data_IF_909362617902
#
_entry.id   IF_909362617902
#
_cell.length_a   1.000
_cell.length_b   1.000
_cell.length_c   1.000
_cell.angle_alpha   90.00
_cell.angle_beta   90.00
_cell.angle_gamma   90.00
#
_symmetry.space_group_name_H-M   'P 1'
#
loop_
_entity.id
_entity.type
_entity.pdbx_description
1 polymer ?
#
# COMPACT_ATOMS: atom_id res chain seq x y z
N UNK A 1 11.52 43.45 -23.00
CA UNK A 1 12.13 42.80 -22.18
C UNK A 1 10.63 41.66 -21.58
N UNK A 2 10.59 40.65 -22.58
CA UNK A 2 9.51 39.81 -22.14
C UNK A 2 10.19 38.37 -21.41
N UNK A 3 9.35 37.77 -20.16
CA UNK A 3 9.54 37.46 -19.56
C UNK A 3 8.99 35.77 -20.00
N UNK A 4 10.20 34.79 -20.54
CA UNK A 4 9.71 33.34 -20.60
C UNK A 4 9.22 32.73 -19.73
N UNK A 5 7.90 32.38 -19.30
CA UNK A 5 7.01 31.74 -18.57
C UNK A 5 7.80 30.12 -18.30
N UNK A 6 8.84 29.67 -17.64
CA UNK A 6 9.14 28.14 -18.02
C UNK A 6 8.09 27.14 -17.72
N UNK A 7 6.91 27.17 -18.55
CA UNK A 7 5.76 26.14 -18.65
C UNK A 7 6.12 24.28 -18.81
N UNK A 8 6.91 24.05 -17.14
CA UNK A 8 6.71 22.46 -17.51
C UNK A 8 5.45 21.85 -17.83
N UNK A 9 5.69 21.79 -18.59
CA UNK A 9 4.39 20.48 -19.27
C UNK A 9 4.60 19.04 -18.43
N UNK A 10 3.95 19.32 -17.20
CA UNK A 10 4.14 18.12 -16.34
C UNK A 10 3.17 16.84 -17.70
N UNK A 11 3.46 15.72 -18.19
CA UNK A 11 2.66 14.77 -19.11
C UNK A 11 2.15 13.96 -17.73
N UNK A 12 0.79 14.10 -18.08
CA UNK A 12 -0.20 12.95 -16.40
C UNK A 12 -0.17 12.17 -17.27
N UNK A 13 -0.23 11.16 -17.10
CA UNK A 13 -0.42 9.83 -17.23
C UNK A 13 -1.65 9.39 -17.27
N UNK A 14 -2.72 9.61 -18.01
CA UNK A 14 -3.78 9.45 -18.49
C UNK A 14 -4.22 7.58 -18.23
N UNK A 15 -3.42 6.98 -18.78
CA UNK A 15 -3.26 5.48 -18.69
C UNK A 15 -3.58 4.74 -17.56
N UNK A 16 -2.48 5.44 -16.57
CA UNK A 16 -2.49 5.03 -14.97
C UNK A 16 -4.04 5.44 -14.45
N UNK A 17 -4.62 6.86 -14.84
CA UNK A 17 -5.66 7.24 -13.68
C UNK A 17 -6.85 6.74 -14.24
N UNK A 18 -6.65 6.17 -15.51
CA UNK A 18 -7.98 5.21 -15.94
C UNK A 18 -7.83 4.08 -15.52
N UNK A 19 -6.73 3.48 -15.66
CA UNK A 19 -6.44 2.28 -14.38
C UNK A 19 -7.02 2.53 -13.33
N UNK A 20 -6.27 3.27 -11.93
CA UNK A 20 -6.69 3.45 -11.23
C UNK A 20 -8.35 3.72 -10.51
N UNK A 21 -9.29 4.52 -11.69
CA UNK A 21 -10.42 4.85 -11.38
C UNK A 21 -11.08 3.62 -12.10
N UNK A 22 -11.09 2.76 -13.01
CA UNK A 22 -11.52 1.50 -13.10
C UNK A 22 -11.09 -0.21 -11.84
N UNK A 23 -10.26 0.09 -11.23
CA UNK A 23 -9.78 -0.67 -10.01
C UNK A 23 -10.73 -0.10 -8.99
N UNK A 24 -10.93 1.43 -8.68
CA UNK A 24 -11.53 1.62 -7.80
C UNK A 24 -13.23 1.57 -7.82
N UNK A 25 -13.28 1.09 -9.08
CA UNK A 25 -14.65 0.98 -9.38
C UNK A 25 -14.92 -0.69 -8.67
N UNK A 26 -13.78 -1.60 -9.10
CA UNK A 26 -14.04 -3.16 -8.82
C UNK A 26 -13.66 -3.32 -7.44
N UNK A 27 -12.79 -2.47 -6.71
CA UNK A 27 -12.88 -2.62 -5.06
C UNK A 27 -14.46 -1.89 -4.54
N UNK A 28 -15.22 -1.22 -4.59
CA UNK A 28 -16.29 -0.99 -4.81
C UNK A 28 -17.63 -2.30 -4.52
N UNK A 29 -17.50 -2.82 -6.25
CA UNK A 29 -18.00 -3.65 -6.48
C UNK A 29 -17.69 -5.26 -5.82
N UNK A 30 -16.15 -5.17 -5.29
CA UNK A 30 -15.71 -6.07 -4.84
C UNK A 30 -16.45 -6.30 -3.30
N UNK A 31 -16.56 -4.80 -2.37
CA UNK A 31 -17.41 -4.87 -1.23
C UNK A 31 -18.72 -4.94 -1.09
N UNK A 32 -19.41 -4.74 -2.26
CA UNK A 32 -20.95 -4.48 -2.28
C UNK A 32 -21.16 -6.04 -2.04
N UNK A 33 -20.54 -7.26 -2.79
CA UNK A 33 -20.88 -8.43 -2.60
C UNK A 33 -20.57 -8.84 -1.24
N UNK A 34 -19.97 -8.99 -0.04
CA UNK A 34 -19.91 -9.02 0.92
C UNK A 34 -20.97 -9.36 1.71
N UNK A 35 -22.35 -8.18 2.27
CA UNK A 35 -23.30 -8.19 2.20
C UNK A 35 -24.09 -9.31 1.81
N UNK A 36 -24.16 -9.56 0.65
CA UNK A 36 -25.00 -10.50 -0.38
C UNK A 36 -24.29 -11.88 -0.47
N UNK A 37 -23.80 -12.38 0.06
CA UNK A 37 -23.12 -13.90 0.44
C UNK A 37 -22.26 -13.60 -0.38
N UNK A 38 -21.10 -12.67 -0.34
CA UNK A 38 -19.50 -12.87 -0.72
C UNK A 38 -18.64 -13.60 0.43
N UNK A 39 -19.57 -13.17 1.51
CA UNK A 39 -18.17 -13.57 2.28
C UNK A 39 -19.08 -13.71 3.94
N UNK A 40 -18.97 -14.16 4.81
CA UNK A 40 -19.45 -14.28 6.20
C UNK A 40 -18.66 -13.28 7.57
N UNK A 41 -17.88 -12.08 6.81
CA UNK A 41 -17.29 -11.56 7.76
C UNK A 41 -17.84 -9.69 7.46
N UNK A 42 -19.00 -10.03 7.12
CA UNK A 42 -19.73 -8.67 7.24
C UNK A 42 -20.81 -8.07 8.29
N UNK A 43 -20.48 -7.17 8.71
CA UNK A 43 -21.38 -6.84 10.10
C UNK A 43 -22.79 -6.42 9.50
N UNK A 44 -23.20 -6.33 8.12
CA UNK A 44 -24.47 -6.16 7.64
C UNK A 44 -24.58 -7.07 6.70
N UNK A 45 -25.70 -8.00 6.88
CA UNK A 45 -25.88 -8.97 6.00
C UNK A 45 -27.76 -8.60 5.43
N UNK A 46 -27.66 -8.61 4.17
CA UNK A 46 -28.94 -8.67 3.49
C UNK A 46 -29.92 -9.99 4.06
N UNK A 47 -31.12 -9.36 3.93
CA UNK A 47 -32.13 -10.26 4.47
C UNK A 47 -32.37 -11.35 3.76
N UNK A 48 -32.28 -10.71 2.71
CA UNK A 48 -33.02 -11.18 1.50
C UNK A 48 -32.06 -12.89 1.22
N UNK A 49 -30.75 -12.61 1.27
CA UNK A 49 -29.71 -13.66 0.55
C UNK A 49 -29.26 -14.31 1.97
N UNK A 50 -29.79 -15.54 1.98
CA UNK A 50 -29.15 -16.75 2.61
C UNK A 50 -28.21 -17.66 2.34
N UNK A 51 -26.67 -17.54 2.94
CA UNK A 51 -25.85 -18.59 2.39
C UNK A 51 -24.93 -18.11 1.62
N UNK A 52 -23.53 -18.26 1.35
CA UNK A 52 -22.76 -18.30 -0.23
C UNK A 52 -23.40 -18.27 -1.31
N UNK A 53 -23.43 -17.50 -2.49
CA UNK A 53 -23.56 -16.96 -3.62
C UNK A 53 -22.31 -17.95 -3.97
N UNK A 54 -22.33 -18.73 -5.05
CA UNK A 54 -21.10 -19.25 -5.82
C UNK A 54 -20.65 -18.24 -7.13
N UNK A 55 -21.71 -17.74 -7.71
CA UNK A 55 -21.16 -16.88 -8.72
C UNK A 55 -20.18 -15.21 -8.04
N UNK A 56 -20.62 -14.67 -6.79
CA UNK A 56 -20.61 -13.77 -5.91
C UNK A 56 -18.83 -14.10 -5.22
N UNK A 57 -18.75 -15.14 -4.94
CA UNK A 57 -17.25 -15.91 -4.15
C UNK A 57 -16.70 -16.06 -5.80
N UNK A 58 -16.86 -16.65 -6.45
CA UNK A 58 -15.91 -16.66 -8.17
C UNK A 58 -15.61 -15.19 -8.10
N UNK A 59 -16.44 -14.26 -8.55
CA UNK A 59 -16.07 -12.87 -8.47
C UNK A 59 -15.12 -12.11 -7.32
N UNK A 60 -15.81 -12.53 -6.48
CA UNK A 60 -14.62 -12.30 -5.31
C UNK A 60 -13.25 -12.62 -5.39
N UNK A 61 -13.21 -13.83 -5.81
CA UNK A 61 -11.86 -14.75 -6.00
C UNK A 61 -11.18 -14.15 -7.08
N UNK A 62 -11.98 -13.86 -8.30
CA UNK A 62 -11.09 -13.39 -9.72
C UNK A 62 -10.36 -12.03 -9.17
N UNK A 63 -11.39 -11.19 -8.63
CA UNK A 63 -11.10 -9.67 -8.29
C UNK A 63 -9.66 -9.75 -7.37
N UNK A 64 -9.68 -10.32 -5.91
CA UNK A 64 -8.65 -10.61 -5.39
C UNK A 64 -7.60 -11.32 -6.48
N UNK A 65 -7.59 -11.56 -6.86
CA UNK A 65 -6.15 -12.33 -7.34
C UNK A 65 -5.66 -10.91 -7.58
N UNK A 66 -6.09 -10.34 -8.44
CA UNK A 66 -5.33 -9.10 -9.21
C UNK A 66 -5.18 -7.84 -8.63
N UNK A 67 -6.27 -7.83 -8.16
CA UNK A 67 -6.70 -5.81 -7.85
C UNK A 67 -6.03 -5.21 -7.19
N UNK A 68 -6.04 -5.83 -5.72
CA UNK A 68 -4.71 -5.37 -5.14
C UNK A 68 -3.30 -5.68 -5.32
N UNK A 69 -3.04 -6.70 -5.96
CA UNK A 69 -1.82 -6.78 -6.44
C UNK A 69 -1.07 -5.45 -7.60
N UNK A 70 -2.16 -5.12 -8.33
CA UNK A 70 -2.16 -4.31 -8.89
C UNK A 70 -1.93 -3.07 -8.24
N UNK A 71 -2.91 -2.54 -7.96
CA UNK A 71 -2.58 -1.03 -6.73
C UNK A 71 -1.32 -1.10 -5.89
N UNK A 72 -0.77 -2.35 -5.33
CA UNK A 72 0.19 -2.52 -4.58
C UNK A 72 1.82 -1.96 -6.12
N UNK A 73 1.47 -2.63 -7.06
CA UNK A 73 2.75 -1.97 -8.20
C UNK A 73 2.47 -0.91 -8.62
N UNK A 74 1.15 -0.21 -8.67
CA UNK A 74 0.74 1.14 -9.12
C UNK A 74 1.46 2.24 -8.25
N UNK A 75 1.53 1.80 -6.57
CA UNK A 75 2.25 2.72 -5.79
C UNK A 75 3.39 2.58 -5.87
N UNK A 76 3.89 1.53 -5.93
CA UNK A 76 5.75 0.75 -5.98
C UNK A 76 6.34 1.91 -6.73
N UNK A 77 5.47 1.93 -8.17
CA UNK A 77 5.95 3.02 -9.17
C UNK A 77 6.49 4.27 -8.59
N UNK A 78 5.36 4.53 -7.93
CA UNK A 78 4.89 6.10 -7.83
C UNK A 78 5.19 6.41 -6.73
N UNK A 79 6.02 5.48 -5.62
CA UNK A 79 7.10 5.98 -4.43
C UNK A 79 8.55 5.58 -5.08
N UNK A 80 8.75 4.95 -5.89
CA UNK A 80 10.44 5.00 -6.73
C UNK A 80 10.38 6.19 -7.66
N UNK A 81 9.23 6.78 -8.30
CA UNK A 81 9.26 8.27 -8.86
C UNK A 81 8.94 9.71 -7.92
N UNK A 82 9.18 9.28 -6.53
CA UNK A 82 8.97 10.54 -5.21
C UNK A 82 9.87 10.36 -4.77
N UNK A 83 10.85 8.85 -4.29
CA UNK A 83 12.07 9.08 -3.95
C UNK A 83 13.15 9.33 -4.64
N UNK A 84 12.50 9.66 -6.43
CA UNK A 84 13.86 10.33 -7.53
C UNK A 84 13.96 11.67 -7.25
N UNK A 85 12.54 12.14 -6.24
CA UNK A 85 12.65 13.66 -6.55
C UNK A 85 12.44 14.42 -5.36
N UNK A 86 12.22 13.69 -4.29
CA UNK A 86 12.23 14.05 -2.97
C UNK A 86 12.98 13.10 -2.06
N UNK A 87 13.11 14.15 -0.85
CA UNK A 87 14.08 13.28 0.30
C UNK A 87 13.75 12.51 1.24
N UNK A 88 13.72 11.06 0.98
CA UNK A 88 13.37 10.32 2.23
C UNK A 88 12.27 11.00 3.26
N UNK A 89 13.10 11.46 4.03
CA UNK A 89 11.99 11.82 5.32
C UNK A 89 10.97 12.85 4.97
N UNK A 90 11.06 13.50 4.22
CA UNK A 90 9.98 14.32 3.00
C UNK A 90 8.90 13.35 2.50
N UNK A 91 9.04 12.12 2.24
CA UNK A 91 8.27 11.44 1.46
C UNK A 91 7.21 10.69 2.43
N UNK A 92 8.19 10.30 3.80
CA UNK A 92 7.69 9.47 4.81
C UNK A 92 6.79 10.40 5.38
N UNK A 93 6.85 11.40 5.81
CA UNK A 93 5.96 12.66 6.39
C UNK A 93 4.95 13.01 5.84
N UNK A 94 4.73 12.64 4.35
CA UNK A 94 4.27 12.95 3.26
C UNK A 94 2.91 11.50 3.20
N UNK A 95 3.55 10.58 3.01
CA UNK A 95 2.52 9.20 3.40
C UNK A 95 2.33 8.95 4.40
N UNK A 96 2.66 9.62 5.91
CA UNK A 96 2.06 9.15 7.30
C UNK A 96 0.75 10.20 7.48
N UNK A 97 1.06 11.49 6.59
CA UNK A 97 -0.62 11.93 6.84
C UNK A 97 -0.93 11.76 5.63
N UNK A 98 -1.29 10.97 4.48
CA UNK A 98 -1.97 11.12 3.49
C UNK A 98 -2.49 9.59 3.55
N UNK A 99 -1.76 8.35 4.03
CA UNK A 99 -2.01 7.12 4.31
C UNK A 99 -2.18 6.77 5.80
N UNK A 100 -1.19 7.12 6.67
CA UNK A 100 -1.12 6.90 7.83
C UNK A 100 -3.08 7.60 8.92
N UNK A 101 -3.04 9.05 8.78
CA UNK A 101 -4.14 9.27 9.52
C UNK A 101 -5.36 8.72 8.96
N UNK A 102 -5.55 8.66 7.34
CA UNK A 102 -6.93 7.81 7.25
C UNK A 102 -6.92 6.61 8.00
N UNK A 103 -5.80 5.87 7.52
CA UNK A 103 -6.33 4.18 7.99
C UNK A 103 -6.24 4.21 9.52
N UNK A 104 -5.67 5.07 10.56
CA UNK A 104 -6.04 5.21 11.99
C UNK A 104 -7.42 6.01 12.66
N UNK A 105 -8.12 6.59 11.78
CA UNK A 105 -9.05 7.27 11.57
C UNK A 105 -10.37 6.02 10.89
N UNK A 106 -10.19 5.40 10.06
CA UNK A 106 -11.03 4.15 10.15
C UNK A 106 -11.23 3.24 10.92
N UNK A 107 -9.84 2.68 11.40
CA UNK A 107 -9.85 2.48 12.16
C UNK A 107 -10.45 2.68 13.57
N UNK A 108 -10.25 3.49 14.25
CA UNK A 108 -10.32 3.84 15.17
C UNK A 108 -12.17 4.55 15.65
N UNK A 109 -12.54 5.09 14.60
CA UNK A 109 -13.64 5.83 14.32
C UNK A 109 -14.83 5.20 13.43
N UNK A 110 -14.54 4.63 12.07
CA UNK A 110 -15.05 4.51 10.86
C UNK A 110 -15.59 2.79 11.46
N UNK A 111 -14.44 1.95 11.88
CA UNK A 111 -15.38 0.24 11.92
C UNK A 111 -16.59 0.66 13.60
N UNK A 112 -15.84 1.12 14.28
CA UNK A 112 -16.70 0.69 15.34
C UNK A 112 -18.16 1.55 15.26
N UNK A 113 -18.52 2.69 14.26
CA UNK A 113 -19.54 3.59 13.61
C UNK A 113 -20.17 2.02 12.78
N UNK A 114 -19.71 1.43 11.80
CA UNK A 114 -20.25 0.76 11.27
C UNK A 114 -20.99 -0.41 12.34
N UNK A 115 -20.34 -0.84 13.01
CA UNK A 115 -20.52 -1.86 14.42
C UNK A 115 -21.83 -1.30 15.19
N UNK A 116 -21.62 -0.58 15.24
CA UNK A 116 -22.33 0.03 16.17
C UNK A 116 -24.05 0.65 15.24
N UNK A 117 -23.87 0.87 13.95
CA UNK A 117 -25.43 0.67 13.07
C UNK A 117 -25.91 -0.88 12.77
N UNK A 118 -25.48 -1.72 13.41
CA UNK A 118 -25.37 -2.84 12.86
C UNK A 118 -25.54 -3.23 14.19
N UNK A 119 -26.05 -3.23 15.46
CA UNK A 119 -26.34 -3.82 16.71
C UNK A 119 -28.02 -3.50 17.00
N UNK A 120 -28.36 -4.75 17.64
CA UNK A 120 -30.00 -5.02 17.39
C UNK A 120 -30.68 -3.71 18.44
N UNK A 121 -29.67 -3.13 19.29
CA UNK A 121 -30.73 -1.99 19.73
C UNK A 121 -29.98 -0.54 19.93
N UNK A 122 -30.16 0.50 19.47
CA UNK A 122 -29.49 1.53 19.86
C UNK A 122 -29.44 2.70 20.77
N UNK A 123 -29.62 1.71 22.02
CA UNK A 123 -29.26 2.40 23.68
C UNK A 123 -28.14 3.10 23.57
N UNK A 124 -27.68 3.92 24.49
CA UNK A 124 -26.66 4.07 24.71
C UNK A 124 -25.79 3.30 25.55
N UNK A 125 -26.05 2.43 26.42
CA UNK A 125 -25.58 1.39 27.14
C UNK A 125 -24.50 0.45 26.28
N UNK A 126 -25.66 -0.49 25.51
CA UNK A 126 -25.21 -0.92 24.75
C UNK A 126 -24.19 -0.68 23.22
N UNK A 127 -24.50 0.40 23.14
CA UNK A 127 -23.70 1.48 22.30
C UNK A 127 -22.17 1.23 22.70
N UNK A 128 -21.75 1.94 23.67
CA UNK A 128 -20.54 2.42 24.86
C UNK A 128 -20.42 0.76 24.95
N UNK A 129 -20.71 -0.03 25.49
CA UNK A 129 -20.30 -1.28 25.76
C UNK A 129 -19.47 -1.95 24.35
N UNK A 130 -19.83 -2.05 23.35
CA UNK A 130 -19.68 -2.49 22.11
C UNK A 130 -18.51 -1.34 21.79
N UNK A 131 -18.60 -0.35 21.62
CA UNK A 131 -17.46 0.69 21.09
C UNK A 131 -16.31 0.13 22.04
N UNK A 132 -16.49 0.05 23.74
CA UNK A 132 -15.28 0.12 24.82
C UNK A 132 -14.47 -1.56 24.68
N UNK A 133 -15.49 -2.29 24.13
CA UNK A 133 -15.27 -3.98 23.59
C UNK A 133 -14.10 -4.02 22.70
N UNK A 134 -14.71 -3.20 21.87
CA UNK A 134 -13.61 -2.87 20.24
C UNK A 134 -12.86 -2.27 20.54
N UNK A 135 -12.78 -1.14 21.07
CA UNK A 135 -11.50 -0.87 21.24
C UNK A 135 -10.24 -1.29 22.48
N UNK A 136 -10.91 -2.18 23.20
CA UNK A 136 -10.09 -3.00 24.03
C UNK A 136 -9.55 -4.02 23.47
N UNK A 137 -10.47 -4.70 22.67
CA UNK A 137 -9.93 -5.85 21.82
C UNK A 137 -9.15 -5.71 20.30
N UNK A 138 -8.38 -4.23 20.74
CA UNK A 138 -7.84 -3.47 18.98
C UNK A 138 -6.25 -4.34 19.70
N UNK A 139 -6.04 -4.90 18.62
CA UNK A 139 -4.82 -5.58 18.09
C UNK A 139 -4.06 -4.77 17.22
N UNK A 140 -4.32 -4.03 16.11
CA UNK A 140 -3.64 -3.32 15.51
C UNK A 140 -5.10 -2.71 14.44
N UNK A 141 -4.82 -2.64 12.95
CA UNK A 141 -5.17 -2.19 11.41
C UNK A 141 -6.65 -3.43 11.54
N UNK A 142 -7.66 -2.46 11.54
CA UNK A 142 -9.07 -3.63 11.53
C UNK A 142 -9.24 -3.43 9.88
N UNK A 143 -10.45 -4.45 9.26
CA UNK A 143 -11.24 -3.77 8.05
C UNK A 143 -10.01 -3.79 6.92
N UNK A 144 -10.54 -3.33 6.18
CA UNK A 144 -10.57 -2.18 5.11
C UNK A 144 -8.99 -1.94 4.96
N UNK A 145 -8.84 -1.11 5.79
CA UNK A 145 -7.36 -0.42 6.01
C UNK A 145 -6.17 -0.89 5.83
N UNK A 146 -6.42 -2.11 6.08
CA UNK A 146 -4.86 -2.96 5.91
C UNK A 146 -4.34 -2.68 5.05
N UNK A 147 -5.10 -2.02 3.44
CA UNK A 147 -3.73 -1.43 2.02
C UNK A 147 -2.96 -0.60 2.55
N UNK A 148 -3.76 0.34 2.86
CA UNK A 148 -2.85 1.49 3.09
C UNK A 148 -1.71 1.42 4.84
N UNK A 149 -2.48 0.96 5.10
CA UNK A 149 -1.47 0.33 6.17
C UNK A 149 -0.34 -0.48 5.79
N UNK A 150 -0.34 -1.13 4.85
CA UNK A 150 0.43 -1.95 4.29
C UNK A 150 1.56 -1.40 3.71
N UNK A 151 0.93 -0.40 2.26
CA UNK A 151 1.44 0.73 1.71
C UNK A 151 2.37 1.69 3.01
N UNK A 152 1.76 1.97 3.53
CA UNK A 152 2.49 3.18 4.71
C UNK A 152 3.78 2.39 5.30
N UNK A 153 3.98 1.03 5.53
CA UNK A 153 5.30 0.14 5.29
C UNK A 153 5.90 0.01 4.78
N UNK A 154 5.29 -0.22 3.30
CA UNK A 154 6.75 -0.59 2.06
C UNK A 154 6.89 0.40 1.88
N UNK A 155 6.43 1.68 1.77
CA UNK A 155 6.96 3.16 1.56
C UNK A 155 8.23 3.96 2.28
N UNK A 156 7.82 3.36 3.75
CA UNK A 156 8.91 3.59 4.78
C UNK A 156 9.90 3.07 4.77
N UNK A 157 9.72 1.42 4.25
CA UNK A 157 11.01 0.51 4.21
C UNK A 157 11.94 1.10 2.76
N UNK A 158 11.16 1.37 1.64
CA UNK A 158 11.71 1.79 0.47
C UNK A 158 12.55 3.25 0.89
N UNK A 159 11.84 3.83 1.94
CA UNK A 159 12.92 5.33 1.75
C UNK A 159 13.88 5.41 2.79
N UNK A 160 13.53 3.86 3.96
CA UNK A 160 15.16 3.31 4.78
C UNK A 160 16.09 3.08 3.87
N UNK A 161 15.68 2.24 3.41
CA UNK A 161 17.11 1.59 1.66
C UNK A 161 17.59 2.48 1.30
N UNK A 162 17.02 3.77 0.71
CA UNK A 162 17.30 4.74 0.18
C UNK A 162 18.23 5.03 1.11
N UNK A 163 18.34 5.58 2.31
CA UNK A 163 18.83 6.31 3.12
C UNK A 163 19.78 6.08 4.08
N UNK A 164 19.66 4.62 3.83
CA UNK A 164 20.65 3.36 4.25
C UNK A 164 22.22 3.52 3.27
N UNK A 165 21.45 3.94 1.60
CA UNK A 165 22.39 3.53 0.56
C UNK A 165 23.18 5.11 0.62
N UNK A 166 22.59 6.16 0.84
CA UNK A 166 22.97 7.29 1.13
C UNK A 166 24.20 7.46 1.76
N UNK A 167 23.85 6.96 3.14
CA UNK A 167 25.08 7.09 4.26
C UNK A 167 26.06 6.28 3.95
N UNK A 168 25.67 4.71 3.78
CA UNK A 168 27.19 4.03 2.88
C UNK A 168 27.72 4.43 1.84
N UNK A 169 27.92 4.94 0.84
CA UNK A 169 27.66 5.98 -0.25
C UNK A 169 29.15 7.23 0.48
N UNK A 170 28.37 7.90 1.18
CA UNK A 170 29.09 9.34 1.79
C UNK A 170 30.25 8.66 2.91
N UNK A 171 29.69 7.98 3.26
CA UNK A 171 31.30 7.29 4.07
C UNK A 171 32.47 6.69 3.28
N UNK A 172 32.10 5.95 2.23
CA UNK A 172 33.11 5.53 0.89
C UNK A 172 34.15 6.66 0.76
N UNK A 173 32.78 7.66 0.25
CA UNK A 173 33.73 9.29 -0.84
C UNK A 173 34.46 9.69 0.98
N UNK A 174 34.05 9.75 2.01
CA UNK A 174 35.27 10.15 2.58
C UNK A 174 36.34 9.94 3.32
N UNK A 175 35.84 8.65 3.13
CA UNK A 175 37.60 7.35 3.16
C UNK A 175 38.20 7.54 2.43
N UNK A 176 37.78 7.53 0.43
CA UNK A 176 38.37 7.97 -0.21
C UNK A 176 39.20 9.38 -0.50
N UNK A 177 38.57 10.39 0.03
CA UNK A 177 38.69 12.08 0.28
C UNK A 177 40.57 11.93 1.30
N UNK A 178 39.99 11.31 2.53
CA UNK A 178 40.79 11.03 3.56
C UNK A 178 42.62 10.44 3.01
N UNK A 179 42.26 9.06 2.21
CA UNK A 179 42.97 8.47 1.64
C UNK A 179 43.80 9.46 0.30
N UNK A 180 42.94 10.34 -0.37
CA UNK A 180 43.29 11.21 -1.11
C UNK A 180 44.26 12.68 -0.57
N UNK A 181 44.02 12.91 0.29
CA UNK A 181 44.41 13.95 1.61
C UNK A 181 46.27 13.64 1.92
N UNK A 182 46.15 12.30 2.29
CA UNK A 182 47.55 11.81 2.91
C UNK A 182 48.63 11.43 1.28
N UNK A 183 47.97 11.17 0.34
CA UNK A 183 48.43 10.55 -0.65
C UNK A 183 49.14 12.12 -1.53
N UNK A 184 47.84 13.28 -1.63
CA UNK A 184 47.84 14.53 -2.80
C UNK A 184 48.07 16.08 -1.43
N UNK A 185 49.36 16.15 -1.15
CA UNK A 185 49.97 17.47 -1.56
C UNK A 185 50.35 17.75 -2.96
N UNK A 186 49.33 18.07 -3.53
CA UNK A 186 49.05 18.75 -4.61
C UNK A 186 48.00 18.27 -6.06
N UNK A 187 46.95 18.81 -5.77
CA UNK A 187 45.82 19.12 -7.21
C UNK A 187 44.67 19.62 -6.83
N UNK A 188 44.50 20.73 -6.89
CA UNK A 188 43.38 21.21 -7.01
C UNK A 188 42.15 20.42 -8.37
N UNK A 189 40.78 19.75 -7.45
CA UNK A 189 39.98 19.45 -8.73
C UNK A 189 38.63 19.71 -8.45
N UNK A 190 37.84 20.39 -8.73
CA UNK A 190 36.72 21.23 -9.28
C UNK A 190 35.93 19.63 -8.84
N UNK A 191 35.28 20.03 -7.78
CA UNK A 191 33.61 19.32 -7.29
C UNK A 191 32.40 19.41 -8.15
N UNK A 192 32.53 18.48 -8.97
CA UNK A 192 31.70 18.10 -10.02
C UNK A 192 30.75 17.68 -8.98
N UNK A 193 29.05 18.27 -9.15
CA UNK A 193 28.12 18.55 -8.55
C UNK A 193 27.14 16.89 -9.29
N UNK A 194 27.85 15.69 -9.42
CA UNK A 194 27.03 14.62 -10.17
C UNK A 194 25.50 14.17 -9.71
N UNK A 195 24.86 14.27 -10.56
CA UNK A 195 23.85 13.96 -10.70
C UNK A 195 22.65 13.14 -9.14
N UNK A 196 22.19 13.37 -8.59
CA UNK A 196 21.24 12.85 -7.55
C UNK A 196 20.49 11.81 -7.98
N UNK A 197 20.66 10.89 -8.90
CA UNK A 197 19.76 9.75 -9.77
C UNK A 197 19.83 8.38 -8.69
N UNK A 198 18.67 8.08 -7.85
CA UNK A 198 19.00 7.12 -7.30
C UNK A 198 18.07 5.80 -8.60
N UNK A 199 19.32 5.20 -9.48
CA UNK A 199 19.16 4.51 -10.12
C UNK A 199 18.76 3.05 -9.39
N UNK A 200 16.86 2.44 -9.66
CA UNK A 200 16.78 1.53 -9.35
C UNK A 200 16.91 -0.07 -10.01
N UNK A 201 17.52 -0.81 -9.88
CA UNK A 201 18.42 -2.02 -10.71
C UNK A 201 17.23 -1.77 -12.36
N UNK A 202 17.70 -2.18 -13.31
CA UNK A 202 16.84 -1.93 -14.39
C UNK A 202 16.27 -3.32 -14.56
N UNK A 203 15.10 -3.70 -14.07
CA UNK A 203 14.77 -4.96 -14.58
C UNK A 203 13.37 -4.34 -15.31
N UNK A 204 13.96 -4.07 -16.60
CA UNK A 204 12.82 -3.60 -17.25
C UNK A 204 11.48 -4.41 -17.59
N UNK A 205 11.68 -5.76 -17.78
CA UNK A 205 10.70 -6.80 -17.89
C UNK A 205 9.84 -6.76 -16.15
N UNK A 206 10.74 -6.88 -15.36
CA UNK A 206 9.63 -6.97 -13.86
C UNK A 206 8.99 -5.74 -13.81
N UNK A 207 9.59 -4.34 -14.08
CA UNK A 207 9.02 -3.43 -14.61
C UNK A 207 7.65 -3.33 -15.15
N UNK A 208 7.56 -4.21 -16.06
CA UNK A 208 6.26 -4.30 -17.02
C UNK A 208 5.50 -5.17 -16.39
N UNK A 209 5.84 -6.43 -16.41
CA UNK A 209 5.09 -7.07 -16.30
C UNK A 209 4.96 -8.12 -14.77
N UNK A 210 5.63 -7.83 -13.89
CA UNK A 210 5.24 -8.06 -12.46
C UNK A 210 4.11 -8.63 -11.45
N UNK A 211 3.11 -7.55 -12.28
CA UNK A 211 1.99 -7.96 -11.87
C UNK A 211 0.83 -9.29 -12.56
N UNK A 212 1.59 -9.46 -13.78
CA UNK A 212 1.05 -10.61 -14.38
C UNK A 212 1.61 -12.09 -13.16
N UNK A 213 2.64 -12.48 -13.09
CA UNK A 213 2.76 -13.33 -12.70
C UNK A 213 2.09 -13.33 -10.83
N UNK A 214 2.07 -12.06 -10.27
CA UNK A 214 1.97 -11.87 -9.24
C UNK A 214 0.55 -12.08 -8.92
N UNK A 215 -0.27 -11.91 -10.18
CA UNK A 215 -1.79 -12.40 -10.52
C UNK A 215 -2.38 -13.58 -10.93
N UNK A 216 -1.42 -14.33 -11.38
CA UNK A 216 -1.59 -15.98 -11.79
C UNK A 216 -0.94 -16.54 -10.28
N UNK A 217 0.04 -16.27 -9.39
CA UNK A 217 0.12 -16.70 -8.00
C UNK A 217 -0.72 -16.67 -7.34
N UNK A 218 -1.42 -15.73 -7.02
CA UNK A 218 -2.44 -15.43 -6.27
C UNK A 218 -3.57 -16.21 -6.74
N UNK A 219 -4.02 -16.26 -7.84
CA UNK A 219 -4.74 -16.72 -8.04
C UNK A 219 -4.86 -18.53 -7.89
N UNK A 220 -3.65 -19.02 -8.42
CA UNK A 220 -3.47 -20.35 -7.99
C UNK A 220 -3.52 -20.89 -6.85
N UNK A 221 -2.79 -19.75 -5.57
CA UNK A 221 -3.06 -20.23 -4.31
C UNK A 221 -4.09 -20.17 -4.07
N UNK A 222 -5.04 -19.22 -3.96
CA UNK A 222 -6.62 -19.23 -3.76
C UNK A 222 -7.62 -20.24 -4.48
N UNK A 223 -7.30 -20.58 -5.27
CA UNK A 223 -8.30 -21.85 -5.83
C UNK A 223 -7.52 -23.19 -5.89
N UNK A 224 -6.31 -23.51 -5.64
CA UNK A 224 -5.93 -24.49 -5.56
C UNK A 224 -5.86 -25.10 -3.67
N UNK A 225 -5.42 -24.13 -2.83
CA UNK A 225 -4.90 -24.79 -1.31
C UNK A 225 -6.97 -24.73 -1.08
N UNK A 226 -6.63 -26.35 -0.68
CA UNK A 226 -7.85 -26.37 0.38
C UNK A 226 -8.08 -25.94 1.64
N UNK A 227 -8.90 -25.04 2.44
CA UNK A 227 -8.75 -23.83 3.40
C UNK A 227 -8.70 -22.83 3.23
N UNK A 228 -9.56 -22.42 1.93
CA UNK A 228 -9.72 -20.29 1.82
C UNK A 228 -11.48 -20.56 1.90
N UNK A 229 -11.82 -19.83 3.29
CA UNK A 229 -11.25 -18.72 3.73
C UNK A 229 -11.42 -18.82 5.63
N UNK A 230 -9.71 -18.18 5.58
CA UNK A 230 -9.42 -17.89 6.53
C UNK A 230 -7.84 -18.19 7.15
N UNK A 231 -7.08 -17.86 6.45
CA UNK A 231 -5.77 -17.72 7.23
C UNK A 231 -5.66 -16.45 8.23
N UNK A 232 -5.39 -16.93 9.58
CA UNK A 232 -5.15 -15.97 10.79
C UNK A 232 -4.41 -15.34 10.17
N UNK A 233 -5.01 -13.90 10.71
CA UNK A 233 -4.41 -12.54 9.92
C UNK A 233 -3.76 -12.07 11.14
N UNK A 234 -2.31 -11.60 10.71
CA UNK A 234 -0.92 -11.07 11.23
C UNK A 234 -1.61 -9.59 11.88
N UNK A 235 -1.51 -9.65 13.06
CA UNK A 235 -1.30 -8.14 13.87
C UNK A 235 -0.20 -7.73 13.71
N UNK A 236 0.02 -6.16 13.78
CA UNK A 236 -0.85 -5.61 13.92
C UNK A 236 -1.60 -4.67 12.67
N UNK A 237 -0.67 -5.53 11.57
CA UNK A 237 -1.23 -4.53 10.25
C UNK A 237 -2.70 -5.54 9.26
N UNK A 238 -3.42 -6.64 10.20
CA UNK A 238 -3.85 -7.16 9.64
C UNK A 238 -3.16 -8.05 8.24
N UNK A 239 -2.08 -8.73 7.92
CA UNK A 239 -2.17 -9.34 6.91
C UNK A 239 -2.44 -10.55 6.94
N UNK A 240 -2.90 -11.43 5.83
CA UNK A 240 -3.11 -12.51 5.61
C UNK A 240 -1.88 -13.10 4.63
N UNK A 241 -1.10 -14.51 5.21
CA UNK A 241 0.17 -14.75 4.10
C UNK A 241 -0.97 -15.69 2.90
N UNK A 242 -1.47 -15.91 3.11
CA UNK A 242 -2.32 -15.84 1.76
C UNK A 242 -2.07 -14.83 0.49
N UNK A 243 -2.11 -13.65 1.08
CA UNK A 243 -1.92 -12.70 0.19
C UNK A 243 -1.18 -11.85 -0.09
N UNK A 244 -0.26 -12.54 0.36
CA UNK A 244 1.72 -12.76 0.43
C UNK A 244 2.11 -12.15 -0.84
N UNK A 245 1.93 -13.19 -2.09
CA UNK A 245 2.14 -12.66 -3.31
C UNK A 245 1.76 -11.34 -3.98
N UNK A 246 0.51 -10.61 -3.40
CA UNK A 246 0.13 -9.37 -3.60
C UNK A 246 0.77 -8.28 -3.22
N UNK A 247 1.85 -8.08 -2.18
CA UNK A 247 2.70 -7.26 -1.60
C UNK A 247 3.82 -6.92 -2.28
N UNK A 248 3.56 -7.50 -3.62
CA UNK A 248 5.06 -6.73 -4.20
C UNK A 248 5.20 -5.34 -5.03
#
# INVERSE_FOLDING_TARGET
>A
MTGTSNNIITFRRHDLDNLKTFLAGLVVLHHTTIPYGGSPESYLRSVVVHGPSPALLAFKSVNQSFFMGTYFWISGRMTAHSLAKLAPESLIGRKLLHLGIPTAFYTLFIIPAVRAVALPSWDLATIRQDVLQYWGSLGGVTGNAWYTATLLVLDVLAAIIVMARHSSRNLSSDVKSRDRKTTAASSNTRYSSDNRRLTFPPAPLVEKWAWLPVALVSFLIRTRLPGFPGGRAWTPLNLHLSFLPQYV
#
